data_IF_274556125903
#
_entry.id   IF_274556125903
#
_cell.length_a   1.000
_cell.length_b   1.000
_cell.length_c   1.000
_cell.angle_alpha   90.00
_cell.angle_beta   90.00
_cell.angle_gamma   90.00
#
_symmetry.space_group_name_H-M   'P 1'
#
loop_
_entity.id
_entity.type
_entity.pdbx_description
1 polymer ?
#
# COMPACT_ATOMS: atom_id res chain seq x y z
N UNK A 1 8.18 -8.01 -21.27
CA UNK A 1 7.89 -8.35 -19.89
C UNK A 1 6.09 -8.50 -19.06
N UNK A 2 5.73 -9.19 -18.72
CA UNK A 2 4.19 -8.80 -17.71
C UNK A 2 4.50 -7.69 -16.97
N UNK A 3 3.81 -6.55 -17.42
CA UNK A 3 3.83 -5.38 -17.18
C UNK A 3 3.81 -3.91 -16.99
N UNK A 4 2.97 -3.33 -17.10
CA UNK A 4 2.50 -1.89 -17.82
C UNK A 4 4.14 -1.27 -17.84
N UNK A 5 4.43 -0.86 -18.67
CA UNK A 5 5.53 0.03 -19.54
C UNK A 5 5.75 1.08 -18.06
N UNK A 6 4.77 2.07 -17.71
CA UNK A 6 5.30 2.90 -16.60
C UNK A 6 5.59 2.38 -15.41
N UNK A 7 4.94 0.80 -14.89
CA UNK A 7 5.79 -0.18 -13.47
C UNK A 7 7.19 -0.06 -13.80
N UNK A 8 7.50 -0.73 -14.87
CA UNK A 8 9.26 -0.82 -15.24
C UNK A 8 9.81 0.41 -15.29
N UNK A 9 9.33 1.30 -15.85
CA UNK A 9 10.43 2.76 -15.93
C UNK A 9 10.16 3.31 -14.49
N UNK A 10 8.90 3.25 -13.66
CA UNK A 10 9.26 3.44 -11.92
C UNK A 10 10.59 2.62 -11.74
N UNK A 11 10.10 1.04 -11.44
CA UNK A 11 10.94 0.50 -10.93
C UNK A 11 12.65 0.95 -11.32
N UNK A 12 12.48 0.97 -12.45
CA UNK A 12 14.24 1.10 -12.86
C UNK A 12 14.93 2.68 -11.60
N UNK A 13 13.97 3.41 -11.27
CA UNK A 13 14.55 4.29 -9.95
C UNK A 13 14.71 3.69 -8.72
N UNK A 14 14.46 2.21 -8.61
CA UNK A 14 14.83 1.68 -6.93
C UNK A 14 15.90 0.42 -7.71
N UNK A 15 16.84 0.30 -6.88
CA UNK A 15 17.71 -0.83 -6.60
C UNK A 15 17.44 -1.45 -5.57
N UNK A 16 17.23 -3.14 -6.64
CA UNK A 16 16.77 -4.55 -5.61
C UNK A 16 17.93 -4.69 -4.38
N UNK A 17 17.63 -5.05 -3.55
CA UNK A 17 16.33 -5.48 -3.16
C UNK A 17 15.66 -5.05 -2.65
N UNK A 18 14.05 -5.16 -2.90
CA UNK A 18 13.14 -3.99 -2.80
C UNK A 18 12.64 -4.82 -1.32
N UNK A 19 13.18 -3.44 -0.17
CA UNK A 19 12.81 -3.95 1.18
C UNK A 19 11.17 -3.81 1.50
N UNK A 20 10.60 -5.23 1.93
CA UNK A 20 8.94 -5.46 1.94
C UNK A 20 9.07 -5.92 3.84
N UNK A 21 8.11 -5.04 4.43
CA UNK A 21 7.74 -5.51 5.51
C UNK A 21 6.11 -6.39 5.51
N UNK A 22 6.14 -7.02 6.25
CA UNK A 22 4.53 -6.80 7.27
C UNK A 22 3.25 -6.17 6.65
N UNK A 23 3.59 -4.95 6.90
CA UNK A 23 2.62 -4.16 6.24
C UNK A 23 2.25 -4.33 4.77
N UNK A 24 3.45 -4.19 3.89
CA UNK A 24 2.94 -4.34 2.19
C UNK A 24 2.48 -5.84 1.89
N UNK A 25 3.26 -6.51 2.85
CA UNK A 25 2.32 -8.06 2.31
C UNK A 25 1.32 -8.26 2.85
N UNK A 26 0.64 -7.84 3.60
CA UNK A 26 -0.80 -7.97 3.93
C UNK A 26 -1.60 -7.09 3.07
N UNK A 27 -1.64 -5.93 2.74
CA UNK A 27 -1.98 -5.28 1.74
C UNK A 27 -1.89 -5.79 0.30
N UNK A 28 -0.60 -6.25 -0.01
CA UNK A 28 -0.56 -6.50 -1.26
C UNK A 28 -1.08 -7.87 -1.58
N UNK A 29 -1.15 -8.87 -0.21
CA UNK A 29 -2.15 -9.94 -0.27
C UNK A 29 -3.26 -9.82 -0.71
N UNK A 30 -3.64 -9.05 0.51
CA UNK A 30 -5.47 -9.08 0.93
C UNK A 30 -6.04 -8.23 -0.54
N UNK A 31 -5.13 -7.18 -1.30
CA UNK A 31 -6.01 -6.19 -2.66
C UNK A 31 -5.82 -7.63 -3.53
N UNK A 32 -4.68 -8.61 -3.62
CA UNK A 32 -4.69 -10.04 -4.86
C UNK A 32 -6.42 -10.57 -4.42
N UNK A 33 -6.10 -11.22 -2.93
CA UNK A 33 -7.43 -11.96 -2.38
C UNK A 33 -8.64 -11.40 -3.26
N UNK A 34 -8.78 -10.09 -2.57
CA UNK A 34 -10.20 -9.46 -3.14
C UNK A 34 -10.44 -9.83 -4.53
N UNK A 35 -9.23 -9.70 -5.66
CA UNK A 35 -9.15 -9.31 -7.16
C UNK A 35 -9.65 -11.07 -7.61
N UNK A 36 -9.27 -11.84 -6.58
CA UNK A 36 -9.50 -13.32 -6.91
C UNK A 36 -11.17 -13.94 -6.37
N UNK A 37 -11.54 -13.12 -5.71
CA UNK A 37 -12.94 -13.15 -5.60
C UNK A 37 -14.09 -12.59 -6.53
N UNK A 38 -13.08 -11.78 -7.35
CA UNK A 38 -13.72 -10.80 -8.39
C UNK A 38 -14.07 -11.43 -9.74
N UNK A 39 -15.18 -11.20 -10.12
CA UNK A 39 -15.62 -11.72 -11.15
C UNK A 39 -14.53 -10.98 -13.07
N UNK A 40 -14.39 -11.78 -14.13
CA UNK A 40 -14.40 -11.29 -15.37
C UNK A 40 -12.28 -10.91 -15.17
N UNK A 41 -12.05 -9.86 -16.07
CA UNK A 41 -10.87 -9.57 -16.02
C UNK A 41 -10.13 -9.11 -14.18
N UNK A 42 -10.51 -8.79 -13.48
CA UNK A 42 -10.07 -8.30 -12.56
C UNK A 42 -9.53 -9.53 -11.73
N UNK A 43 -10.62 -10.89 -12.16
CA UNK A 43 -9.88 -11.92 -11.39
C UNK A 43 -8.74 -12.54 -12.38
N UNK A 44 -8.60 -12.13 -13.74
CA UNK A 44 -7.71 -13.41 -14.68
C UNK A 44 -6.61 -12.32 -14.09
N UNK A 45 -6.23 -10.49 -13.65
CA UNK A 45 -5.52 -9.64 -13.05
C UNK A 45 -4.90 -10.35 -11.81
N UNK A 46 -5.72 -10.87 -10.92
CA UNK A 46 -5.43 -11.20 -10.02
C UNK A 46 -4.55 -12.95 -9.81
N UNK A 47 -5.18 -13.43 -10.38
CA UNK A 47 -4.59 -14.76 -10.68
C UNK A 47 -2.63 -14.76 -11.16
N UNK A 48 -2.79 -13.65 -12.29
CA UNK A 48 -1.50 -13.07 -12.85
C UNK A 48 -0.66 -12.89 -11.63
N UNK A 49 -1.02 -11.76 -11.39
CA UNK A 49 -0.54 -11.33 -9.73
C UNK A 49 0.21 -12.06 -8.79
N UNK A 50 -0.68 -12.36 -8.34
CA UNK A 50 -0.56 -13.83 -7.60
C UNK A 50 0.66 -15.05 -7.50
N UNK A 51 0.65 -15.36 -8.82
CA UNK A 51 1.67 -16.36 -8.98
C UNK A 51 3.27 -15.20 -8.90
N UNK A 52 2.69 -13.92 -9.75
CA UNK A 52 4.06 -13.53 -9.66
C UNK A 52 4.58 -12.80 -8.39
N UNK A 53 3.92 -12.37 -7.60
CA UNK A 53 3.92 -12.19 -5.94
C UNK A 53 4.80 -13.44 -5.25
N UNK A 54 4.08 -14.85 -5.67
CA UNK A 54 4.68 -16.06 -4.69
C UNK A 54 6.33 -16.31 -5.19
N UNK A 55 5.95 -15.84 -7.12
CA UNK A 55 7.76 -16.05 -7.49
C UNK A 55 8.98 -15.36 -7.24
N UNK A 56 8.51 -14.21 -6.93
CA UNK A 56 9.20 -12.91 -6.27
C UNK A 56 9.40 -13.31 -5.12
N UNK A 57 8.69 -13.42 -4.08
CA UNK A 57 9.12 -14.24 -2.55
C UNK A 57 9.52 -14.67 -1.90
N UNK A 58 9.38 -16.05 -3.25
CA UNK A 58 10.37 -17.57 -3.71
C UNK A 58 11.85 -17.04 -3.70
N UNK A 59 12.50 -16.11 -4.51
CA UNK A 59 13.76 -16.02 -5.07
C UNK A 59 14.12 -14.30 -3.82
N UNK A 60 13.44 -14.25 -3.13
CA UNK A 60 14.25 -13.18 -1.87
C UNK A 60 14.03 -11.99 -2.51
N UNK A 61 13.29 -11.77 -3.50
CA UNK A 61 13.66 -10.05 -4.05
C UNK A 61 13.12 -9.22 -3.05
N UNK A 62 11.91 -9.66 -2.37
CA UNK A 62 11.72 -8.91 -0.98
C UNK A 62 12.29 -9.28 0.40
N UNK A 63 13.25 -8.95 0.82
CA UNK A 63 13.75 -8.86 2.50
C UNK A 63 12.94 -8.39 3.37
N UNK A 64 12.73 -8.93 4.13
CA UNK A 64 11.71 -8.40 5.47
C UNK A 64 11.96 -7.34 5.99
N UNK A 65 11.79 -6.58 6.25
CA UNK A 65 12.20 -4.82 6.50
C UNK A 65 10.62 -4.55 8.38
N UNK A 66 11.54 -4.71 9.14
CA UNK A 66 11.31 -4.34 10.60
C UNK A 66 10.39 -2.94 10.17
N UNK A 67 9.23 -2.89 10.58
CA UNK A 67 8.44 -1.26 10.85
C UNK A 67 8.40 -0.73 12.08
N UNK A 68 8.87 0.71 11.52
CA UNK A 68 8.55 1.67 12.75
C UNK A 68 7.33 1.74 13.50
N UNK A 69 6.70 0.90 14.04
CA UNK A 69 5.16 0.87 14.76
C UNK A 69 5.07 2.22 15.29
N UNK A 70 5.97 2.63 16.54
CA UNK A 70 5.95 3.85 16.85
C UNK A 70 5.89 5.11 16.22
N UNK A 71 6.46 5.30 15.32
CA UNK A 71 6.54 6.70 14.26
C UNK A 71 4.47 6.29 13.39
N UNK A 72 5.03 5.39 12.95
CA UNK A 72 3.55 4.86 12.52
C UNK A 72 2.36 5.20 13.37
N UNK A 73 2.40 5.11 14.51
CA UNK A 73 0.92 5.15 15.57
C UNK A 73 1.14 6.75 16.18
N UNK A 74 2.47 7.49 16.20
CA UNK A 74 2.11 8.91 16.54
C UNK A 74 1.72 9.40 15.38
N UNK A 75 2.37 9.02 14.00
CA UNK A 75 1.55 9.93 12.44
C UNK A 75 -0.18 9.53 12.47
N UNK A 76 -0.77 8.36 13.36
CA UNK A 76 -2.11 8.35 13.24
C UNK A 76 -2.71 8.89 14.11
N UNK A 77 -2.08 9.02 15.81
CA UNK A 77 -2.27 10.15 16.34
C UNK A 77 -2.58 11.40 15.92
N UNK A 78 -1.30 11.97 15.24
CA UNK A 78 -1.65 13.33 14.75
C UNK A 78 -2.32 13.28 13.76
N UNK A 79 -2.79 12.26 12.49
CA UNK A 79 -4.22 12.31 11.46
C UNK A 79 -5.09 12.60 12.43
N UNK A 80 -5.35 11.92 13.32
CA UNK A 80 -6.39 11.84 13.89
C UNK A 80 -7.26 13.34 14.89
N UNK A 81 -5.73 14.12 15.28
CA UNK A 81 -6.08 15.14 16.02
C UNK A 81 -6.46 16.21 14.77
N UNK A 82 -5.42 15.81 13.88
CA UNK A 82 -5.42 16.92 12.48
C UNK A 82 -7.02 17.06 11.99
N UNK A 83 -7.64 15.85 12.14
CA UNK A 83 -8.73 15.80 11.14
C UNK A 83 -9.65 16.64 11.38
N UNK A 84 -10.60 16.89 10.72
CA UNK A 84 -11.99 18.01 11.02
C UNK A 84 -13.50 17.39 10.59
N UNK A 85 -13.13 16.63 9.40
CA UNK A 85 -13.96 15.78 9.22
C UNK A 85 -14.69 14.25 9.84
N UNK A 86 -15.88 13.70 9.87
CA UNK A 86 -15.69 11.97 10.37
C UNK A 86 -15.21 11.63 9.34
N UNK A 87 -14.46 10.54 9.74
CA UNK A 87 -13.93 9.00 9.06
C UNK A 87 -14.89 7.65 9.35
N UNK A 88 -14.79 6.85 8.13
CA UNK A 88 -15.89 6.11 8.70
C UNK A 88 -15.22 5.03 10.38
N UNK A 89 -13.48 4.57 10.15
CA UNK A 89 -13.10 4.11 11.55
C UNK A 89 -11.81 4.68 11.44
N UNK A 90 -11.74 4.56 13.01
CA UNK A 90 -10.18 4.74 13.45
C UNK A 90 -8.95 3.73 13.22
N UNK A 91 -9.55 2.93 12.39
CA UNK A 91 -8.69 2.09 12.01
C UNK A 91 -7.85 2.82 10.30
N UNK A 92 -8.76 3.98 9.91
CA UNK A 92 -7.95 4.65 8.53
C UNK A 92 -7.04 5.43 8.37
N UNK A 93 -6.57 6.09 10.19
CA UNK A 93 -5.95 6.55 10.42
C UNK A 93 -4.54 5.62 10.83
N UNK A 94 -4.65 4.49 11.71
CA UNK A 94 -3.50 3.53 12.01
C UNK A 94 -3.34 3.00 10.75
N UNK A 95 -3.68 2.78 9.79
CA UNK A 95 -3.12 2.25 8.10
C UNK A 95 -2.59 3.21 7.71
N UNK A 96 -3.01 4.61 7.45
CA UNK A 96 -2.24 5.85 6.96
C UNK A 96 -1.43 6.24 7.69
N UNK A 97 -0.86 5.73 9.09
CA UNK A 97 0.24 6.03 9.60
C UNK A 97 1.26 5.30 9.34
N UNK A 98 0.88 3.31 9.27
CA UNK A 98 1.51 2.67 9.19
C UNK A 98 1.87 2.62 7.95
N UNK A 99 1.03 3.20 6.98
CA UNK A 99 1.68 3.24 5.52
C UNK A 99 2.87 4.63 5.25
N UNK A 100 2.52 5.27 6.24
CA UNK A 100 3.61 6.11 5.87
C UNK A 100 4.79 5.98 6.56
N UNK A 101 4.77 5.32 7.88
CA UNK A 101 6.08 4.82 8.49
C UNK A 101 6.89 3.73 7.90
N UNK A 102 6.46 3.05 6.68
CA UNK A 102 6.87 2.53 6.05
C UNK A 102 7.01 2.72 4.71
N UNK A 103 7.10 4.13 4.26
CA UNK A 103 7.13 4.47 2.99
C UNK A 103 5.77 3.76 1.54
N UNK A 104 4.89 2.61 2.18
CA UNK A 104 3.96 2.38 1.39
C UNK A 104 2.88 3.18 1.26
N UNK A 105 2.99 4.78 1.42
CA UNK A 105 2.05 5.24 1.22
C UNK A 105 1.08 5.56 0.06
N UNK A 106 1.88 5.08 -1.28
CA UNK A 106 1.26 4.87 -2.74
C UNK A 106 -0.01 3.80 -2.50
N UNK A 107 -0.03 2.91 -1.58
CA UNK A 107 -1.39 2.36 -1.24
C UNK A 107 -2.66 3.01 -0.87
N UNK A 108 -2.28 4.30 -0.17
CA UNK A 108 -3.47 5.13 0.18
C UNK A 108 -4.65 5.48 -0.89
N UNK A 109 -3.86 5.27 -2.38
CA UNK A 109 -4.79 5.74 -3.91
C UNK A 109 -5.62 4.62 -4.11
N UNK A 110 -5.16 3.53 -2.90
CA UNK A 110 -6.20 2.16 -3.46
C UNK A 110 -7.78 2.07 -1.97
N UNK A 111 -7.40 3.18 -1.45
CA UNK A 111 -8.52 2.81 -0.18
C UNK A 111 -8.84 4.44 0.15
N UNK A 112 -10.37 4.58 -0.21
CA UNK A 112 -10.80 6.08 0.06
C UNK A 112 -10.89 6.89 1.07
N UNK A 113 -10.62 5.69 2.21
CA UNK A 113 -10.84 6.31 3.41
C UNK A 113 -9.90 6.40 4.35
N UNK A 114 -8.49 5.85 4.07
CA UNK A 114 -7.46 5.92 4.72
C UNK A 114 -6.77 7.28 3.67
N UNK A 115 -7.17 7.63 1.96
CA UNK A 115 -7.13 8.41 1.10
C UNK A 115 -7.47 9.82 2.05
N UNK A 116 -8.91 9.59 2.57
CA UNK A 116 -9.51 11.12 2.89
C UNK A 116 -8.95 11.41 4.06
N UNK A 117 -8.25 10.72 5.17
CA UNK A 117 -7.86 10.56 6.68
C UNK A 117 -6.63 10.84 6.40
N UNK A 118 -5.91 10.74 5.31
CA UNK A 118 -3.71 11.45 4.81
C UNK A 118 -4.24 12.28 4.32
N UNK A 119 -5.26 12.92 3.64
CA UNK A 119 -5.71 14.18 2.75
C UNK A 119 -5.47 15.49 3.74
N UNK A 120 -6.65 14.88 4.84
CA UNK A 120 -7.41 16.07 5.84
C UNK A 120 -6.21 16.81 6.84
N UNK A 121 -5.19 15.76 6.73
CA UNK A 121 -3.70 15.94 7.28
C UNK A 121 -2.69 16.29 7.12
N UNK A 122 -2.92 17.19 5.76
CA UNK A 122 -1.59 17.71 4.86
C UNK A 122 -1.08 16.69 4.10
N UNK A 123 -0.43 15.48 4.01
CA UNK A 123 0.29 15.24 3.05
C UNK A 123 0.07 14.89 2.36
N UNK A 124 0.74 14.81 0.63
CA UNK A 124 0.67 14.36 -0.38
C UNK A 124 0.40 13.38 -1.06
N UNK A 125 -1.03 13.35 -1.37
CA UNK A 125 -1.38 11.97 -1.34
C UNK A 125 -1.43 11.84 -3.31
N UNK A 126 -0.61 10.68 -3.15
CA UNK A 126 -0.12 10.41 -5.37
C UNK A 126 -0.52 9.07 -5.39
N UNK A 127 -1.52 8.57 -6.97
CA UNK A 127 -2.06 10.10 -7.57
C UNK A 127 -2.85 10.91 -7.11
N UNK A 128 -2.53 12.08 -7.76
CA UNK A 128 -3.54 12.86 -7.33
C UNK A 128 -5.45 13.19 -7.80
N UNK A 129 -5.33 12.17 -8.72
CA UNK A 129 -6.90 11.73 -9.15
C UNK A 129 -6.45 10.23 -9.41
N UNK A 130 -7.59 9.06 -9.31
CA UNK A 130 -8.13 8.03 -9.48
C UNK A 130 -8.77 7.97 -11.03
#
# INVERSE_FOLDING_TARGET
MPGRRSAWELMRRFEAPYPLNFLHVLQTEGMLFKGLLAPGAAREAAVAGWRLWRFYGSEGVFPDAEADWDSGFRTALRLNRATTTEVSSPLQYLHAGLASAVGATHYLSFEPGARQAASAAGPRVLPERL
#
